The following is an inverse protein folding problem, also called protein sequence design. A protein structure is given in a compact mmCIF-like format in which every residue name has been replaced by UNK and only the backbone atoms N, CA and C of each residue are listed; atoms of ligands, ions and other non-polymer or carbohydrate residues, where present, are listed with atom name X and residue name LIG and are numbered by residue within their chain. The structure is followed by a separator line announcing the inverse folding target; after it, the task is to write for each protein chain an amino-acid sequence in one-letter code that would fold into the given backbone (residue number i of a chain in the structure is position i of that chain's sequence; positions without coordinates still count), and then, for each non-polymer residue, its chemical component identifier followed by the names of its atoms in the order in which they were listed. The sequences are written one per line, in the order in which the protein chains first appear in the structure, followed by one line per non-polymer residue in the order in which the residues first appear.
data_IF_049697526106
#
_entry.id   IF_049697526106
#
_cell.length_a   1.000
_cell.length_b   1.000
_cell.length_c   1.000
_cell.angle_alpha   90.00
_cell.angle_beta   90.00
_cell.angle_gamma   90.00
#
_symmetry.space_group_name_H-M   'P 1'
#
loop_
_entity.id
_entity.type
_entity.pdbx_description
1 polymer ?
#
# COMPACT_ATOMS: atom_id res chain seq x y z
N UNK A 1 26.00 -2.77 1.46
CA UNK A 1 26.39 -3.01 0.39
C UNK A 1 26.93 -1.93 -0.68
N UNK A 2 26.52 -0.64 -0.53
CA UNK A 2 26.68 0.35 -0.80
C UNK A 2 28.46 0.53 -1.58
N UNK A 3 29.77 -0.14 -0.79
CA UNK A 3 30.67 0.13 -1.49
C UNK A 3 31.04 -1.43 -2.26
N UNK A 4 30.69 -2.41 -1.87
CA UNK A 4 31.02 -3.26 -2.80
C UNK A 4 30.52 -3.47 -3.95
N UNK A 5 29.84 -2.92 -4.41
CA UNK A 5 29.28 -2.78 -6.33
C UNK A 5 29.53 -1.88 -6.78
N UNK A 6 30.46 -0.86 -6.30
CA UNK A 6 31.14 0.68 -7.09
C UNK A 6 31.89 0.24 -7.93
N UNK A 7 32.13 -0.93 -7.97
CA UNK A 7 33.58 -1.49 -9.06
C UNK A 7 32.86 -2.30 -10.47
N UNK A 8 31.64 -2.95 -9.78
CA UNK A 8 30.59 -3.00 -11.31
C UNK A 8 30.08 -1.82 -12.17
N UNK A 9 29.57 -0.74 -11.61
CA UNK A 9 29.45 0.48 -12.15
C UNK A 9 30.78 0.84 -12.73
N UNK A 10 31.89 0.66 -12.82
CA UNK A 10 33.54 1.03 -13.23
C UNK A 10 33.57 0.37 -14.57
N UNK A 11 33.21 -0.98 -14.39
CA UNK A 11 33.31 -1.81 -15.38
C UNK A 11 32.05 -1.69 -16.60
N UNK A 12 30.87 -1.35 -16.35
CA UNK A 12 29.82 -1.04 -17.58
C UNK A 12 29.97 0.86 -17.76
N UNK A 13 30.68 1.83 -17.28
CA UNK A 13 30.59 3.00 -17.14
C UNK A 13 30.73 3.07 -19.34
N UNK A 14 31.04 2.50 -19.72
CA UNK A 14 31.61 2.33 -21.00
C UNK A 14 30.46 2.54 -22.26
N UNK A 15 29.88 1.51 -21.63
CA UNK A 15 28.59 1.13 -22.20
C UNK A 15 26.99 0.83 -21.77
N UNK A 16 26.26 1.97 -22.54
CA UNK A 16 25.16 2.38 -21.82
C UNK A 16 23.92 0.72 -21.90
N UNK A 17 24.50 -0.33 -22.91
CA UNK A 17 24.11 -1.04 -23.03
C UNK A 17 24.13 -2.47 -21.61
N UNK A 18 25.16 -2.21 -21.27
CA UNK A 18 25.72 -3.26 -20.16
C UNK A 18 25.62 -2.62 -18.34
N UNK A 19 25.25 -0.88 -18.72
CA UNK A 19 24.23 -0.16 -17.64
C UNK A 19 22.84 -0.57 -17.71
N UNK A 20 22.13 -0.65 -18.34
CA UNK A 20 20.72 -1.35 -19.06
C UNK A 20 20.75 -2.42 -17.73
N UNK A 21 21.65 -3.42 -18.38
CA UNK A 21 22.06 -5.08 -18.21
C UNK A 21 22.37 -5.29 -16.92
N UNK A 22 23.07 -4.42 -16.04
CA UNK A 22 23.38 -4.42 -14.99
C UNK A 22 22.28 -4.08 -13.80
N UNK A 23 21.52 -2.98 -14.55
CA UNK A 23 20.20 -2.44 -14.24
C UNK A 23 19.23 -2.90 -13.39
N UNK A 24 19.10 -3.95 -14.83
CA UNK A 24 18.11 -5.44 -14.99
C UNK A 24 18.54 -6.51 -13.83
N UNK A 25 19.80 -6.76 -13.95
CA UNK A 25 20.45 -7.71 -13.00
C UNK A 25 20.09 -7.19 -11.31
N UNK A 26 20.14 -5.69 -10.90
CA UNK A 26 20.13 -5.57 -9.58
C UNK A 26 18.66 -5.64 -9.23
N UNK A 27 17.92 -5.16 -10.25
CA UNK A 27 16.52 -5.31 -9.95
C UNK A 27 15.82 -7.01 -9.83
N UNK A 28 16.20 -7.62 -10.30
CA UNK A 28 15.95 -9.49 -10.58
C UNK A 28 16.08 -9.55 -8.83
N UNK A 29 17.73 -9.15 -8.49
CA UNK A 29 18.05 -9.67 -7.00
C UNK A 29 17.48 -8.96 -6.34
N UNK A 30 16.96 -8.09 -6.55
CA UNK A 30 16.18 -7.35 -5.38
C UNK A 30 14.87 -7.66 -5.02
N UNK A 31 14.58 -8.08 -6.53
CA UNK A 31 12.87 -8.93 -6.43
C UNK A 31 13.35 -10.21 -6.12
N UNK A 32 14.02 -10.79 -6.36
CA UNK A 32 14.31 -12.47 -5.44
C UNK A 32 14.41 -12.06 -4.00
N UNK A 33 15.00 -11.46 -3.42
CA UNK A 33 14.98 -10.99 -2.05
C UNK A 33 13.67 -11.05 -1.82
N UNK A 34 13.05 -9.97 -1.82
CA UNK A 34 11.85 -9.49 -1.58
C UNK A 34 11.12 -10.93 -1.72
N UNK A 35 11.10 -11.71 -2.91
CA UNK A 35 10.64 -12.79 -2.60
C UNK A 35 10.70 -13.89 -1.68
N UNK A 36 12.28 -13.98 -1.43
CA UNK A 36 12.72 -14.83 -0.32
C UNK A 36 12.41 -14.54 1.48
N UNK A 37 12.09 -13.32 1.27
CA UNK A 37 11.49 -12.51 2.77
C UNK A 37 10.23 -13.25 3.00
N UNK A 38 9.24 -12.92 1.99
CA UNK A 38 7.45 -13.63 1.87
C UNK A 38 7.70 -15.13 2.32
N UNK A 39 8.13 -15.78 1.41
CA UNK A 39 8.10 -17.29 1.83
C UNK A 39 8.97 -17.58 2.77
N UNK A 40 9.80 -17.11 3.22
CA UNK A 40 10.34 -17.14 4.84
C UNK A 40 9.20 -16.95 5.78
N UNK A 41 8.77 -16.02 5.22
CA UNK A 41 7.55 -15.67 6.62
C UNK A 41 6.55 -16.63 6.11
N UNK A 42 5.76 -16.87 5.42
CA UNK A 42 4.72 -18.06 4.44
C UNK A 42 4.68 -19.35 5.37
N UNK A 43 6.51 -19.76 5.26
CA UNK A 43 6.57 -20.86 5.79
C UNK A 43 6.45 -21.06 7.39
N UNK A 44 7.15 -20.44 8.11
CA UNK A 44 6.94 -20.07 9.32
C UNK A 44 5.29 -20.27 9.85
N UNK A 45 4.94 -19.35 9.31
CA UNK A 45 2.88 -19.11 9.27
C UNK A 45 2.52 -21.06 8.76
N UNK A 46 2.99 -21.46 8.18
CA UNK A 46 2.20 -23.12 7.54
C UNK A 46 2.82 -23.62 8.93
N UNK A 47 3.85 -23.63 9.20
CA UNK A 47 4.12 -24.46 10.37
C UNK A 47 3.73 -24.36 11.71
N UNK A 48 3.28 -23.00 12.01
CA UNK A 48 2.12 -22.36 13.21
C UNK A 48 0.85 -23.39 12.55
N UNK A 49 0.29 -22.92 11.57
CA UNK A 49 -0.82 -23.92 11.23
C UNK A 49 -1.05 -25.17 11.07
N UNK A 50 0.50 -25.67 10.85
CA UNK A 50 0.55 -27.24 11.10
C UNK A 50 0.35 -27.67 12.46
N UNK A 51 0.96 -26.94 13.36
CA UNK A 51 1.49 -27.38 14.69
C UNK A 51 1.03 -25.99 15.54
N UNK A 52 -0.44 -26.30 15.81
CA UNK A 52 -1.25 -25.17 16.77
C UNK A 52 -0.90 -24.80 17.91
N UNK A 53 0.03 -26.01 18.75
CA UNK A 53 0.23 -26.26 20.08
C UNK A 53 1.95 -25.62 19.94
N UNK A 54 2.26 -25.07 19.00
CA UNK A 54 4.17 -25.09 18.49
C UNK A 54 3.62 -23.68 19.26
N UNK A 55 5.23 -23.26 19.58
CA UNK A 55 5.25 -21.94 20.50
C UNK A 55 5.39 -20.63 19.67
N UNK A 56 4.91 -19.57 19.17
CA UNK A 56 4.37 -18.70 18.11
C UNK A 56 6.21 -18.06 18.13
N UNK A 57 6.94 -18.13 18.84
CA UNK A 57 7.76 -17.62 18.93
C UNK A 57 9.38 -17.28 17.59
N UNK A 58 9.36 -18.32 16.61
CA UNK A 58 9.77 -18.42 15.64
C UNK A 58 8.93 -17.47 14.24
N UNK A 59 7.55 -17.66 14.32
CA UNK A 59 7.21 -17.07 13.83
C UNK A 59 6.75 -15.41 13.84
N UNK A 60 6.56 -15.02 14.93
CA UNK A 60 6.86 -13.41 15.12
C UNK A 60 8.66 -13.10 15.31
N UNK A 61 9.30 -13.77 16.05
CA UNK A 61 11.14 -13.23 15.00
C UNK A 61 10.82 -12.96 14.01
N UNK A 62 10.73 -14.05 12.97
CA UNK A 62 10.32 -13.75 11.62
C UNK A 62 9.42 -12.93 10.75
N UNK A 63 8.21 -12.87 11.07
CA UNK A 63 7.61 -11.57 10.66
C UNK A 63 8.08 -9.96 11.27
N UNK A 64 8.58 -10.35 12.39
CA UNK A 64 9.50 -8.65 12.67
C UNK A 64 10.35 -8.57 11.71
N UNK A 65 11.37 -9.40 11.59
CA UNK A 65 12.68 -9.17 10.51
C UNK A 65 11.94 -9.26 9.50
N UNK A 66 11.03 -9.41 8.77
CA UNK A 66 10.66 -9.10 7.46
C UNK A 66 9.72 -8.02 7.57
N UNK A 67 8.89 -7.41 8.46
CA UNK A 67 8.31 -6.21 8.52
C UNK A 67 9.54 -4.82 8.68
N UNK A 68 10.70 -5.38 9.28
CA UNK A 68 11.63 -4.28 9.37
C UNK A 68 12.35 -4.10 7.78
N UNK A 69 12.54 -5.26 7.76
CA UNK A 69 13.35 -5.20 6.26
C UNK A 69 12.19 -4.77 5.02
N UNK A 70 10.75 -5.11 4.70
CA UNK A 70 10.00 -4.42 4.02
C UNK A 70 9.55 -2.57 4.32
N UNK A 71 9.69 -2.57 5.61
CA UNK A 71 9.30 -1.08 5.94
C UNK A 71 10.38 -0.03 5.60
N UNK A 72 11.61 -0.42 6.14
CA UNK A 72 12.71 0.25 4.99
C UNK A 72 12.74 0.03 3.42
N UNK A 73 12.41 -0.88 3.31
CA UNK A 73 12.40 -0.69 1.03
C UNK A 73 11.51 0.08 1.14
N UNK A 74 9.82 0.22 1.15
CA UNK A 74 9.15 0.57 1.21
C UNK A 74 9.29 2.01 1.78
N UNK A 75 10.12 2.91 2.50
CA UNK A 75 10.49 4.13 2.94
C UNK A 75 11.68 5.07 1.79
N UNK A 76 12.28 4.00 1.32
CA UNK A 76 13.21 4.40 0.51
C UNK A 76 12.80 4.69 -0.97
N UNK A 77 11.28 3.71 -1.32
CA UNK A 77 10.90 3.90 -2.65
C UNK A 77 10.43 5.52 -2.85
N UNK A 78 11.12 6.17 -4.35
CA UNK A 78 10.59 7.38 -4.63
C UNK A 78 9.50 6.69 -5.48
N UNK A 79 8.44 7.82 -5.74
CA UNK A 79 6.91 7.79 -6.17
C UNK A 79 7.00 7.83 -7.75
N UNK A 80 6.93 6.98 -8.20
CA UNK A 80 7.26 7.47 -9.99
C UNK A 80 6.52 5.86 -10.83
N UNK A 81 6.06 6.58 -12.08
CA UNK A 81 5.16 5.85 -12.52
C UNK A 81 5.75 5.07 -13.79
N UNK A 82 6.37 4.42 -13.54
CA UNK A 82 7.35 3.13 -14.26
C UNK A 82 7.09 1.32 -14.02
N UNK A 83 6.92 0.72 -14.46
CA UNK A 83 6.41 -0.52 -14.22
C UNK A 83 7.21 -1.33 -13.68
N UNK A 84 8.33 -1.33 -13.52
CA UNK A 84 9.49 -2.21 -13.38
C UNK A 84 9.41 -1.31 -11.74
N UNK A 85 9.78 -0.39 -11.78
CA UNK A 85 10.27 0.56 -10.08
C UNK A 85 8.04 0.51 -9.03
N UNK A 86 7.44 0.57 -9.99
CA UNK A 86 6.26 0.24 -9.22
C UNK A 86 5.89 -1.25 -8.56
N UNK A 87 6.35 -2.01 -9.37
CA UNK A 87 6.58 -3.77 -8.72
C UNK A 87 7.17 -3.94 -7.77
N UNK A 88 8.28 -3.74 -7.85
CA UNK A 88 9.19 -4.02 -6.60
C UNK A 88 8.57 -3.03 -5.36
N UNK A 89 8.51 -1.74 -5.14
CA UNK A 89 7.99 -1.24 -4.47
C UNK A 89 6.30 -1.45 -4.14
N UNK A 90 5.81 -2.09 -4.74
CA UNK A 90 4.41 -2.53 -4.32
C UNK A 90 4.72 -3.61 -3.72
N UNK A 91 5.51 -4.56 -3.93
CA UNK A 91 5.80 -5.50 -3.08
C UNK A 91 6.39 -5.30 -1.86
N UNK A 92 7.06 -4.24 -1.56
CA UNK A 92 7.59 -3.65 -0.26
C UNK A 92 6.40 -3.09 0.57
N UNK A 93 5.62 -2.31 0.32
CA UNK A 93 4.76 -1.39 0.49
C UNK A 93 3.81 -2.49 1.27
N UNK A 94 3.35 -3.50 0.45
CA UNK A 94 2.08 -4.17 0.81
C UNK A 94 2.43 -5.54 1.40
N UNK A 95 3.62 -5.96 1.40
CA UNK A 95 4.12 -6.85 2.21
C UNK A 95 4.53 -6.33 3.86
N UNK A 96 5.14 -4.94 3.40
CA UNK A 96 5.30 -4.05 5.05
C UNK A 96 3.82 -4.44 5.96
N UNK A 97 2.39 -3.91 5.31
CA UNK A 97 1.17 -3.92 5.90
C UNK A 97 0.75 -5.08 6.36
N UNK A 98 0.94 -6.16 5.78
CA UNK A 98 0.59 -7.56 5.67
C UNK A 98 1.35 -8.28 7.00
N UNK A 99 3.11 -7.87 6.97
CA UNK A 99 3.74 -8.77 7.94
C UNK A 99 3.64 -7.40 9.28
N UNK A 100 3.12 -6.32 9.42
CA UNK A 100 2.88 -5.55 10.44
C UNK A 100 1.85 -6.10 10.82
N UNK A 101 0.62 -6.46 10.21
CA UNK A 101 -1.01 -6.95 10.58
C UNK A 101 -0.85 -8.06 11.09
N UNK A 102 -0.01 -9.35 10.32
CA UNK A 102 0.40 -10.25 10.74
C UNK A 102 1.43 -10.34 12.30
N UNK A 103 2.22 -9.63 12.36
CA UNK A 103 2.98 -9.58 13.71
C UNK A 103 1.34 -9.10 14.75
N UNK A 104 0.88 -8.31 14.56
CA UNK A 104 -0.08 -7.72 15.66
C UNK A 104 -1.08 -8.75 16.04
N UNK A 105 -1.63 -9.21 14.90
CA UNK A 105 -2.19 -10.57 15.16
C UNK A 105 -1.84 -11.83 16.04
N UNK A 106 -0.62 -11.81 15.65
CA UNK A 106 0.14 -12.95 16.39
C UNK A 106 0.23 -12.39 18.00
N UNK A 107 0.47 -11.33 18.33
CA UNK A 107 1.16 -10.80 19.94
C UNK A 107 -1.05 -10.09 20.23
N UNK A 108 -2.03 -10.05 19.87
CA UNK A 108 -3.48 -10.14 19.93
C UNK A 108 -3.66 -11.67 20.49
N UNK A 109 -3.15 -12.68 19.84
CA UNK A 109 -3.59 -14.07 19.86
C UNK A 109 -2.83 -14.84 21.07
N UNK A 110 -1.63 -13.86 21.55
CA UNK A 110 -0.67 -14.45 22.36
C UNK A 110 -1.36 -13.83 24.17
N UNK A 111 -2.21 -12.49 23.72
CA UNK A 111 -2.49 -11.70 24.79
C UNK A 111 -2.03 -10.54 25.12
N UNK A 112 -0.88 -10.50 24.05
CA UNK A 112 0.05 -9.53 24.26
C UNK A 112 -0.13 -7.83 23.71
N UNK A 113 -1.01 -7.46 23.89
CA UNK A 113 -1.79 -5.73 23.75
C UNK A 113 -1.17 -4.92 23.46
N UNK A 114 -0.19 -4.74 24.90
CA UNK A 114 0.19 -3.33 24.88
C UNK A 114 1.14 -3.54 24.04
N UNK A 115 2.08 -4.42 23.34
CA UNK A 115 2.97 -4.77 22.80
C UNK A 115 2.66 -4.39 21.00
N UNK A 116 1.20 -5.42 20.69
CA UNK A 116 0.49 -4.91 19.68
C UNK A 116 0.14 -3.60 19.62
N UNK A 117 -0.05 -3.08 20.47
CA UNK A 117 -0.82 -1.39 20.16
C UNK A 117 0.40 -0.56 19.94
N UNK A 118 1.76 -1.13 20.73
CA UNK A 118 3.19 -0.02 20.76
C UNK A 118 3.56 -0.20 19.09
N UNK A 119 3.38 -1.40 18.38
CA UNK A 119 3.68 -1.84 16.96
C UNK A 119 3.38 -1.26 16.43
N UNK A 120 1.82 -0.76 16.47
CA UNK A 120 0.74 0.05 15.45
C UNK A 120 1.19 1.07 15.97
N UNK A 121 0.85 1.58 16.69
CA UNK A 121 1.28 3.17 17.05
C UNK A 121 2.52 3.56 16.18
N UNK A 122 3.77 2.60 16.72
CA UNK A 122 4.97 3.16 15.43
C UNK A 122 4.60 2.47 13.75
N UNK A 123 3.95 2.10 13.41
CA UNK A 123 3.92 1.56 11.91
C UNK A 123 2.75 2.48 10.93
N UNK A 124 1.60 2.50 11.55
CA UNK A 124 0.33 2.86 10.99
C UNK A 124 0.61 4.51 10.48
N UNK A 125 1.55 5.54 11.54
CA UNK A 125 2.00 6.92 10.78
C UNK A 125 2.66 6.35 9.81
N UNK A 126 3.80 6.22 10.04
CA UNK A 126 5.24 5.19 8.96
C UNK A 126 4.11 5.11 7.55
N UNK A 127 3.27 4.01 7.41
CA UNK A 127 2.52 3.73 6.40
C UNK A 127 1.74 4.83 5.86
N UNK A 128 0.75 5.68 6.54
CA UNK A 128 0.12 6.56 6.08
C UNK A 128 1.24 7.95 5.43
N UNK A 129 2.59 7.76 5.85
CA UNK A 129 3.22 9.18 5.44
C UNK A 129 3.54 8.71 4.14
N UNK A 130 4.13 7.47 3.83
CA UNK A 130 4.23 6.53 2.36
C UNK A 130 2.88 6.52 1.41
N UNK A 131 2.18 5.87 2.36
CA UNK A 131 0.79 6.52 1.11
C UNK A 131 0.23 7.69 0.46
N UNK A 132 0.24 8.32 1.69
CA UNK A 132 0.25 10.00 1.10
C UNK A 132 0.95 10.29 0.73
N UNK A 133 2.32 10.09 0.34
CA UNK A 133 3.28 10.20 -0.94
C UNK A 133 2.85 9.71 -1.85
N UNK A 134 2.66 8.62 -2.63
CA UNK A 134 2.17 7.79 -3.26
C UNK A 134 0.81 9.03 -3.33
N UNK A 135 -0.28 8.95 -2.97
CA UNK A 135 -1.20 10.01 -3.11
C UNK A 135 -0.99 10.72 -4.11
N UNK A 136 0.22 12.08 -3.41
CA UNK A 136 0.26 12.78 -3.73
C UNK A 136 1.13 13.00 -5.19
N UNK A 137 2.27 12.16 -5.27
CA UNK A 137 2.97 12.21 -6.46
C UNK A 137 1.89 11.81 -7.86
N UNK A 138 0.95 11.00 -7.78
CA UNK A 138 -0.31 10.17 -8.83
C UNK A 138 -1.24 11.13 -8.73
N UNK A 139 -1.78 11.83 -7.90
CA UNK A 139 -2.95 12.57 -8.01
C UNK A 139 -2.42 14.47 -8.04
N UNK A 140 -1.13 14.27 -8.48
CA UNK A 140 -0.48 15.71 -8.45
C UNK A 140 -0.97 16.24 -9.58
N UNK A 141 -0.62 17.69 -9.95
CA UNK A 141 -0.54 18.43 -10.95
C UNK A 141 0.87 18.01 -12.06
N UNK A 142 1.51 17.82 -11.45
CA UNK A 142 3.24 17.59 -11.85
C UNK A 142 2.77 16.22 -12.91
N UNK A 143 2.01 15.80 -12.75
CA UNK A 143 1.76 13.98 -13.46
C UNK A 143 0.85 14.82 -14.78
N UNK A 144 0.22 15.90 -14.77
CA UNK A 144 -0.51 16.81 -15.96
C UNK A 144 -0.01 17.02 -16.28
N UNK A 145 1.41 17.11 -17.42
CA UNK A 145 2.58 18.40 -18.08
C UNK A 145 1.77 18.71 -18.61
N UNK A 146 0.50 19.23 -18.89
CA UNK A 146 -0.08 20.11 -19.31
C UNK A 146 -1.63 21.30 -18.41
N UNK A 147 -0.94 22.32 -17.84
CA UNK A 147 -2.05 23.13 -16.83
C UNK A 147 -3.68 23.06 -16.57
N UNK A 148 -3.92 21.36 -15.92
CA UNK A 148 -5.12 21.08 -16.01
C UNK A 148 -5.20 20.71 -14.92
N UNK A 149 -4.86 21.75 -13.89
CA UNK A 149 -5.67 21.95 -11.92
C UNK A 149 -6.79 21.35 -12.22
N UNK A 150 -7.50 20.88 -12.98
CA UNK A 150 -8.95 20.73 -12.47
C UNK A 150 -8.90 19.25 -12.33
N UNK A 151 -8.18 18.07 -12.69
CA UNK A 151 -7.80 16.76 -12.62
C UNK A 151 -7.08 16.59 -11.48
N UNK A 152 -6.39 17.63 -10.90
CA UNK A 152 -5.03 17.42 -9.73
C UNK A 152 -6.29 16.68 -8.42
N UNK A 153 -7.17 15.92 -9.14
CA UNK A 153 -7.75 15.06 -7.52
C UNK A 153 -8.04 14.44 -7.54
N UNK A 154 -8.09 13.27 -6.91
CA UNK A 154 -8.90 11.76 -7.00
C UNK A 154 -10.54 11.96 -6.95
N UNK A 155 -11.49 12.95 -6.79
CA UNK A 155 -12.40 12.87 -8.06
C UNK A 155 -12.57 13.03 -8.99
N UNK A 156 -11.47 12.85 -9.73
CA UNK A 156 -11.54 12.52 -11.43
C UNK A 156 -11.81 11.72 -11.61
N UNK A 157 -11.43 10.51 -10.58
CA UNK A 157 -11.98 8.66 -10.59
C UNK A 157 -13.76 8.31 -10.60
N UNK A 158 -14.53 9.32 -10.31
CA UNK A 158 -15.91 9.53 -10.15
C UNK A 158 -16.34 10.24 -11.65
N UNK A 159 -15.84 10.70 -12.77
CA UNK A 159 -15.88 11.09 -13.90
C UNK A 159 -16.74 10.02 -14.87
N UNK A 160 -17.53 9.86 -15.93
CA UNK A 160 -18.10 9.40 -16.70
C UNK A 160 -17.15 8.34 -17.30
N UNK A 161 -16.04 8.19 -17.72
CA UNK A 161 -14.79 7.42 -18.49
C UNK A 161 -14.55 6.37 -17.56
N UNK A 162 -14.65 6.83 -16.23
CA UNK A 162 -14.29 5.81 -15.26
C UNK A 162 -15.55 5.12 -14.48
N UNK A 163 -16.33 5.60 -14.50
CA UNK A 163 -17.77 5.08 -13.48
C UNK A 163 -17.89 3.52 -13.32
N UNK A 164 -17.46 3.07 -14.82
CA UNK A 164 -17.93 1.86 -15.05
C UNK A 164 -16.61 0.69 -14.32
N UNK A 165 -15.97 1.43 -13.67
CA UNK A 165 -14.02 0.52 -13.51
C UNK A 165 -14.24 0.90 -12.42
N UNK A 166 -14.42 1.90 -11.54
CA UNK A 166 -14.06 2.35 -10.73
C UNK A 166 -15.37 3.11 -9.54
N UNK A 167 -15.74 2.35 -8.23
CA UNK A 167 -16.55 3.08 -7.49
C UNK A 167 -16.58 3.73 -6.84
N UNK A 168 -17.64 4.66 -6.37
CA UNK A 168 -17.49 5.96 -5.86
C UNK A 168 -16.71 5.72 -4.33
N UNK A 169 -17.33 4.44 -4.08
CA UNK A 169 -16.43 3.93 -1.90
C UNK A 169 -15.09 3.56 -2.64
N UNK A 170 -14.38 3.44 -3.75
CA UNK A 170 -12.94 3.64 -4.12
C UNK A 170 -12.69 5.01 -4.12
N UNK A 171 -13.58 5.63 -4.77
CA UNK A 171 -12.67 7.22 -4.46
C UNK A 171 -12.84 7.58 -3.35
N UNK A 172 -13.90 7.73 -1.97
CA UNK A 172 -13.85 8.07 -1.41
C UNK A 172 -12.64 7.16 -0.12
N UNK A 173 -12.11 6.36 -0.46
CA UNK A 173 -10.91 5.58 0.42
C UNK A 173 -9.58 6.87 -0.30
N UNK A 174 -9.68 6.54 -1.72
CA UNK A 174 -8.69 7.59 -2.65
C UNK A 174 -8.21 8.69 -1.43
N UNK A 175 -9.49 9.41 -1.58
CA UNK A 175 -9.75 11.00 -0.90
C UNK A 175 -9.04 11.13 0.27
N UNK A 176 -8.62 9.91 1.65
CA UNK A 176 -8.27 9.86 2.81
C UNK A 176 -6.86 10.10 2.17
N UNK A 177 -6.41 9.02 1.53
CA UNK A 177 -4.71 9.41 1.20
C UNK A 177 -4.40 10.36 0.42
N UNK A 178 -5.20 11.40 0.18
CA UNK A 178 -4.95 12.88 -0.95
C UNK A 178 -4.99 13.88 -0.12
N UNK A 179 -4.01 15.03 0.72
CA UNK A 179 -4.02 15.87 1.63
C UNK A 179 -5.13 17.25 1.20
N UNK A 180 -4.97 16.82 -0.22
CA UNK A 180 -5.62 18.13 -0.88
C UNK A 180 -6.88 18.26 -1.06
N UNK A 181 -7.43 16.79 -1.08
CA UNK A 181 -8.96 16.33 -1.32
C UNK A 181 -9.58 16.53 0.51
N UNK A 182 -8.85 16.26 1.01
CA UNK A 182 -9.15 15.84 2.50
C UNK A 182 -9.97 17.22 2.69
N UNK A 183 -9.01 17.93 2.72
CA UNK A 183 -9.48 19.83 3.16
C UNK A 183 -11.07 20.52 2.28
N UNK A 184 -11.32 19.31 1.31
CA UNK A 184 -12.42 19.95 0.76
C UNK A 184 -13.76 19.53 1.69
N UNK A 185 -14.67 20.86 1.46
CA UNK A 185 -15.91 20.70 1.97
C UNK A 185 -16.54 20.11 0.71
N UNK A 186 -17.93 20.05 1.36
CA UNK A 186 -18.88 19.31 -0.36
C UNK A 186 -19.31 20.21 -1.25
N UNK A 187 -19.44 22.13 -0.64
CA UNK A 187 -19.42 22.78 -1.99
C UNK A 187 -17.97 22.70 -2.90
N UNK A 188 -17.16 22.62 -2.29
CA UNK A 188 -16.23 22.84 -3.31
C UNK A 188 -15.99 21.05 -4.58
N UNK A 189 -15.95 20.23 -3.49
CA UNK A 189 -15.80 18.57 -3.82
C UNK A 189 -16.86 18.89 -5.15
N UNK A 190 -18.12 19.86 -4.85
CA UNK A 190 -19.34 19.81 -6.19
C UNK A 190 -18.84 20.53 -6.90
N UNK A 191 -18.08 21.42 -6.77
CA UNK A 191 -17.32 22.55 -8.27
C UNK A 191 -16.29 21.63 -8.78
N UNK A 192 -15.64 20.82 -8.06
CA UNK A 192 -14.72 20.20 -9.11
C UNK A 192 -14.95 19.27 -9.97
N UNK A 193 -16.04 18.45 -8.66
CA UNK A 193 -16.70 17.32 -9.63
C UNK A 193 -17.32 17.78 -11.34
N UNK A 194 -17.78 18.79 -11.36
CA UNK A 194 -18.29 19.87 -12.25
C UNK A 194 -17.46 19.68 -13.49
N UNK A 195 -16.33 20.85 -12.71
CA UNK A 195 -15.16 21.16 -13.40
C UNK A 195 -14.67 19.72 -14.50
N UNK A 196 -14.31 18.69 -13.21
CA UNK A 196 -14.05 17.60 -14.26
C UNK A 196 -14.65 16.73 -15.35
N UNK A 197 -16.24 17.04 -14.83
CA UNK A 197 -17.32 16.34 -16.31
C UNK A 197 -17.51 17.77 -17.25
N UNK A 198 -16.92 18.84 -16.79
CA UNK A 198 -16.82 19.85 -18.29
C UNK A 198 -15.61 19.72 -18.86
N UNK A 199 -14.42 19.65 -18.45
CA UNK A 199 -12.94 18.86 -18.82
C UNK A 199 -13.12 17.66 -20.31
N UNK A 200 -13.68 16.82 -19.64
CA UNK A 200 -14.12 15.70 -20.59
C UNK A 200 -15.25 15.85 -21.84
N UNK A 201 -16.05 16.29 -21.30
CA UNK A 201 -16.69 16.98 -22.59
C UNK A 201 -16.25 18.01 -23.75
N UNK A 202 -14.90 18.29 -23.38
CA UNK A 202 -14.62 19.56 -23.77
C UNK A 202 -13.88 19.04 -25.82
N UNK A 203 -13.94 19.44 -26.32
CA UNK A 203 -13.61 18.94 -27.81
C UNK A 203 -12.77 18.15 -28.14
N UNK A 204 -11.63 18.81 -27.53
CA UNK A 204 -10.02 18.55 -27.53
C UNK A 204 -10.05 16.45 -26.54
N UNK A 205 -10.82 16.96 -26.03
CA UNK A 205 -11.30 15.58 -24.92
C UNK A 205 -10.65 14.26 -25.26
N UNK A 206 -10.95 13.52 -26.58
CA UNK A 206 -10.82 12.44 -26.76
C UNK A 206 -9.42 11.91 -27.43
N UNK A 207 -9.09 13.26 -27.65
CA UNK A 207 -7.53 13.33 -28.29
C UNK A 207 -6.54 13.50 -27.13
N UNK A 208 -6.70 14.24 -26.20
CA UNK A 208 -5.94 14.08 -25.05
C UNK A 208 -6.39 13.32 -24.30
N UNK A 209 -7.60 12.75 -23.95
CA UNK A 209 -7.92 11.60 -23.03
C UNK A 209 -7.66 10.28 -23.92
N UNK A 210 -7.08 10.11 -24.48
CA UNK A 210 -7.22 8.48 -25.29
C UNK A 210 -6.94 7.52 -24.44
N UNK A 211 -7.40 6.22 -24.90
CA UNK A 211 -7.43 4.87 -24.23
C UNK A 211 -5.95 4.65 -23.35
N UNK A 212 -5.03 5.07 -24.03
CA UNK A 212 -4.25 4.31 -23.33
C UNK A 212 -3.78 5.59 -21.91
N UNK A 213 -4.50 7.07 -21.52
CA UNK A 213 -4.23 7.62 -20.55
C UNK A 213 -5.16 7.19 -19.48
N UNK A 214 -6.38 6.65 -20.42
CA UNK A 214 -7.52 5.90 -19.51
C UNK A 214 -6.95 5.05 -19.01
N UNK A 215 -6.46 4.42 -19.00
CA UNK A 215 -6.27 2.69 -19.07
C UNK A 215 -5.09 2.98 -17.63
N UNK A 216 -4.33 3.82 -17.87
CA UNK A 216 -3.04 4.51 -17.07
C UNK A 216 -4.16 4.95 -15.68
N UNK A 217 -5.05 5.69 -15.98
CA UNK A 217 -5.51 6.14 -14.62
C UNK A 217 -6.59 5.31 -14.18
N UNK A 218 -6.89 4.19 -14.42
CA UNK A 218 -7.77 3.56 -13.98
C UNK A 218 -7.02 2.48 -12.80
N UNK A 219 -5.84 2.21 -13.63
CA UNK A 219 -4.75 1.26 -12.91
C UNK A 219 -3.90 2.23 -11.61
N UNK A 220 -4.16 3.32 -11.84
CA UNK A 220 -3.21 4.56 -10.67
C UNK A 220 -4.72 4.55 -9.86
N UNK A 221 -5.91 4.24 -10.33
CA UNK A 221 -6.94 4.47 -8.96
C UNK A 221 -7.04 2.75 -8.40
N UNK A 222 -6.73 1.82 -9.02
CA UNK A 222 -6.77 0.65 -8.13
C UNK A 222 -5.52 0.57 -7.55
N UNK A 223 -4.55 1.22 -7.85
CA UNK A 223 -2.94 0.93 -6.95
C UNK A 223 -3.56 2.02 -5.37
N UNK A 224 -3.73 3.05 -5.93
CA UNK A 224 -4.43 4.10 -4.77
C UNK A 224 -5.30 3.33 -3.41
N UNK A 225 -6.34 2.56 -4.13
CA UNK A 225 -6.87 2.26 -3.50
C UNK A 225 -6.83 1.21 -2.53
N UNK A 226 -5.82 0.01 -3.20
CA UNK A 226 -5.19 -0.78 -2.21
C UNK A 226 -4.33 -0.35 -1.13
N UNK A 227 -3.56 0.67 -0.87
CA UNK A 227 -2.93 1.52 -0.69
C UNK A 227 -3.74 2.28 0.93
N UNK A 228 -5.23 2.91 0.39
CA UNK A 228 -6.42 3.49 1.23
C UNK A 228 -6.54 2.16 2.50
N UNK A 229 -7.01 1.57 1.32
CA UNK A 229 -7.56 -0.05 2.01
C UNK A 229 -6.38 -0.45 2.87
N UNK A 230 -5.39 -1.03 2.71
CA UNK A 230 -4.36 -1.17 3.46
C UNK A 230 -3.80 -0.23 4.61
N UNK A 231 -4.02 0.96 4.67
CA UNK A 231 -3.95 1.86 5.84
C UNK A 231 -5.02 1.89 6.75
N UNK A 232 -6.57 1.72 6.03
CA UNK A 232 -7.38 1.60 7.23
C UNK A 232 -7.50 0.50 7.85
N UNK A 233 -7.20 -0.72 7.02
CA UNK A 233 -7.07 -2.09 7.83
C UNK A 233 -6.30 -2.01 8.95
N UNK A 234 -4.96 -1.25 8.93
CA UNK A 234 -4.22 -1.56 10.22
C UNK A 234 -4.64 -0.55 11.05
N UNK A 235 -5.19 0.78 10.81
CA UNK A 235 -5.80 1.62 11.37
C UNK A 235 -7.41 0.89 12.30
N UNK A 236 -7.85 0.15 11.82
CA UNK A 236 -8.97 -0.66 12.30
C UNK A 236 -8.21 -1.91 13.41
N UNK A 237 -7.24 -2.10 12.96
CA UNK A 237 -6.51 -3.52 13.44
C UNK A 237 -5.56 -2.84 15.05
N UNK A 238 -5.13 -1.33 14.99
CA UNK A 238 -4.99 -0.66 16.28
C UNK A 238 -6.43 -0.45 17.05
N UNK A 239 -7.86 0.29 16.98
CA UNK A 239 -8.79 0.26 17.64
C UNK A 239 -8.76 -1.74 17.94
N UNK A 240 -8.88 -2.47 17.50
CA UNK A 240 -9.39 -3.84 17.83
C UNK A 240 -8.41 -4.38 18.80
N UNK A 241 -6.97 -3.74 19.12
CA UNK A 241 -5.98 -3.73 20.17
C UNK A 241 -6.56 -3.34 21.28
N UNK A 242 -6.98 -2.15 21.06
CA UNK A 242 -7.63 -0.91 21.95
C UNK A 242 -8.68 -1.75 22.99
N UNK A 243 -9.59 -2.12 22.02
CA UNK A 243 -10.86 -3.18 22.77
C UNK A 243 -10.74 -4.47 23.54
N UNK A 244 -9.21 -5.03 23.09
CA UNK A 244 -8.74 -6.28 23.41
C UNK A 244 -8.20 -5.86 25.20
N UNK A 245 -7.48 -5.00 24.99
CA UNK A 245 -7.32 -4.62 26.29
C UNK A 245 -8.04 -4.29 27.29
N UNK A 246 -9.35 -3.37 26.48
CA UNK A 246 -10.04 -2.63 27.61
C UNK A 246 -11.06 -3.60 28.03
N UNK A 247 -11.69 -4.29 27.23
CA UNK A 247 -12.60 -5.63 27.89
C UNK A 247 -11.29 -6.81 28.76
N UNK A 248 -9.99 -6.66 28.58
CA UNK A 248 -9.35 -7.79 29.74
C UNK A 248 -9.13 -9.06 29.46
N UNK A 249 -9.36 -9.41 27.94
CA UNK A 249 -9.39 -10.59 27.29
C UNK A 249 -7.95 -11.20 27.60
N UNK A 250 -8.15 -12.28 27.44
CA UNK A 250 -6.39 -13.40 27.33
C UNK A 250 -6.27 -13.66 25.94
N UNK A 251 -6.74 -13.63 25.41
CA UNK A 251 -6.17 -13.77 23.71
C UNK A 251 -7.45 -13.10 22.78
N UNK A 252 -7.31 -12.25 21.77
CA UNK A 252 -8.22 -11.74 20.20
C UNK A 252 -9.14 -12.56 21.00
N UNK A 253 -8.98 -14.31 20.28
CA UNK A 253 -9.89 -15.40 20.57
C UNK A 253 -11.16 -15.52 20.72
N UNK A 254 -11.30 -14.64 22.54
CA UNK A 254 -12.39 -14.53 22.81
C UNK A 254 -13.26 -13.94 22.39
N UNK A 255 -12.67 -12.22 21.64
CA UNK A 255 -13.73 -11.76 21.44
C UNK A 255 -14.01 -11.69 19.62
N UNK A 256 -12.83 -12.19 19.12
CA UNK A 256 -13.42 -13.04 17.79
C UNK A 256 -14.89 -14.01 17.59
N UNK A 257 -15.37 -13.72 16.69
CA UNK A 257 -16.33 -15.06 16.29
C UNK A 257 -15.73 -16.40 16.28
N UNK A 258 -16.03 -17.03 16.56
CA UNK A 258 -15.53 -19.16 16.41
C UNK A 258 -15.31 -19.26 15.15
N UNK A 259 -14.63 -20.31 14.45
CA UNK A 259 -14.67 -20.71 12.89
C UNK A 259 -16.55 -21.25 12.77
N UNK A 260 -17.23 -21.50 13.47
CA UNK A 260 -18.71 -22.00 13.37
C UNK A 260 -19.97 -20.75 13.33
N UNK A 261 -19.41 -19.48 13.10
CA UNK A 261 -20.47 -18.35 13.10
C UNK A 261 -21.20 -17.66 12.40
N UNK A 262 -22.04 -17.33 11.74
CA UNK A 262 -22.50 -17.37 10.81
C UNK A 262 -21.89 -16.18 9.98
N UNK A 263 -21.16 -16.52 8.26
CA UNK A 263 -20.83 -15.69 7.76
C UNK A 263 -21.50 -14.46 7.39
N UNK A 264 -20.96 -13.32 8.09
CA UNK A 264 -21.36 -11.92 8.15
C UNK A 264 -20.64 -11.02 9.03
N UNK A 265 -19.43 -11.63 10.04
CA UNK A 265 -18.60 -10.97 10.26
C UNK A 265 -17.08 -11.11 9.67
N UNK A 266 -16.79 -10.75 8.71
CA UNK A 266 -15.52 -10.68 8.34
C UNK A 266 -14.58 -10.58 9.14
N UNK A 267 -13.93 -11.69 9.32
CA UNK A 267 -12.44 -11.84 9.91
C UNK A 267 -11.53 -11.54 8.82
N UNK A 268 -10.03 -10.91 9.81
CA UNK A 268 -9.17 -10.20 8.70
C UNK A 268 -8.31 -11.44 7.86
#
# INVERSE_FOLDING_TARGET
MSGQLAYLYLLVEDSRDKQNSLAKAISNIHKAILIKEIAHLQAELNDLKRFPNGFPRQALKTVSAVRLFLSSQAMQCTPELEAELMLNTDIAIQGWAVATATEANLLLELGEFAEARDLLAQEVPKFQQVTQNWGKALISVDMFRNDNSALATAYRFSALPFREYITEERVKRITQISEADLRLNDDKIRRQKNEIEVEFEMSYAPERYNQIWLHQQIAIAGYLDTLSELGARLDSLQYFAQLCEDQGVKSSKDLLPSEGAEQGLYLL
#
